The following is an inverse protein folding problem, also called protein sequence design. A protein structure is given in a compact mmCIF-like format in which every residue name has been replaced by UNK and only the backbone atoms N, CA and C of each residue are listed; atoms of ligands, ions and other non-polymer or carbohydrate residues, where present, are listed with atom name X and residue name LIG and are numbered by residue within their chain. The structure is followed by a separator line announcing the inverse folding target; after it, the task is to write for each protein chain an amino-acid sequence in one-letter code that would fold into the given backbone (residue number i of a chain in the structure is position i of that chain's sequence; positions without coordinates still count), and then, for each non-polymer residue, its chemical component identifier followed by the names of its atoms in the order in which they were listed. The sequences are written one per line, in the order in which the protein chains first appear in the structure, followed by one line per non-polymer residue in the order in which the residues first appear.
data_IF_284843839868
#
_entry.id   IF_284843839868
#
_cell.length_a   1.000
_cell.length_b   1.000
_cell.length_c   1.000
_cell.angle_alpha   90.00
_cell.angle_beta   90.00
_cell.angle_gamma   90.00
#
_symmetry.space_group_name_H-M   'P 1'
#
loop_
_entity.id
_entity.type
_entity.pdbx_description
1 polymer ?
#
# COMPACT_ATOMS: atom_id res chain seq x y z
N UNK A 1 2.37 18.26 2.90
CA UNK A 1 1.62 17.82 4.37
C UNK A 1 1.19 15.78 4.13
N UNK A 2 1.63 15.70 5.45
CA UNK A 2 1.25 14.30 5.56
C UNK A 2 -0.01 13.26 5.20
N UNK A 3 -0.27 12.55 4.33
CA UNK A 3 -1.57 11.72 3.88
C UNK A 3 -2.02 11.11 5.44
N UNK A 4 -3.45 11.29 5.10
CA UNK A 4 -3.92 10.81 6.19
C UNK A 4 -5.78 10.07 5.86
N UNK A 5 -5.68 8.73 6.11
CA UNK A 5 -6.62 7.76 5.99
C UNK A 5 -7.91 8.58 6.39
N UNK A 6 -8.98 9.19 5.62
CA UNK A 6 -10.56 9.14 6.28
C UNK A 6 -11.33 7.88 6.48
N UNK A 7 -12.05 8.31 7.68
CA UNK A 7 -13.27 6.78 7.58
C UNK A 7 -14.02 6.45 6.13
N UNK A 8 -14.00 7.25 5.68
CA UNK A 8 -14.39 6.91 4.23
C UNK A 8 -13.50 6.25 3.13
N UNK A 9 -12.73 6.25 3.18
CA UNK A 9 -11.61 5.50 2.41
C UNK A 9 -11.27 4.28 2.98
N UNK A 10 -11.25 4.53 4.48
CA UNK A 10 -11.09 2.59 5.23
C UNK A 10 -12.51 1.97 4.74
N UNK A 11 -13.46 2.61 4.48
CA UNK A 11 -14.46 1.43 4.44
C UNK A 11 -14.47 1.31 3.03
N UNK A 12 -13.76 2.11 1.92
CA UNK A 12 -14.03 1.31 0.64
C UNK A 12 -12.49 0.84 0.71
N UNK A 13 -11.14 0.25 1.63
CA UNK A 13 -10.36 -0.26 1.40
C UNK A 13 -11.14 -1.81 2.30
N UNK A 14 -12.16 -1.62 3.18
CA UNK A 14 -12.36 -2.75 3.72
C UNK A 14 -13.04 -3.19 2.54
N UNK A 15 -14.10 -2.96 2.21
CA UNK A 15 -15.04 -3.07 0.93
C UNK A 15 -14.20 -3.93 -0.11
N UNK A 16 -12.77 -3.49 -0.48
CA UNK A 16 -11.90 -4.06 -1.25
C UNK A 16 -11.52 -5.23 -0.61
N UNK A 17 -10.95 -5.16 0.29
CA UNK A 17 -10.58 -6.46 0.85
C UNK A 17 -11.41 -7.59 1.49
N UNK A 18 -12.65 -7.15 1.36
CA UNK A 18 -13.91 -7.92 1.84
C UNK A 18 -13.77 -8.32 3.52
N UNK A 19 -13.33 -7.73 4.35
CA UNK A 19 -12.87 -7.83 5.60
C UNK A 19 -13.32 -6.66 6.38
N UNK A 20 -13.61 -6.44 7.66
CA UNK A 20 -14.42 -5.40 8.52
C UNK A 20 -13.25 -4.89 9.61
N UNK A 21 -12.82 -3.20 8.79
CA UNK A 21 -11.98 -2.81 9.83
C UNK A 21 -12.32 -3.04 11.35
N UNK A 22 -11.31 -3.05 12.44
CA UNK A 22 -11.04 -2.70 14.07
C UNK A 22 -10.57 -1.29 13.71
N UNK A 23 -12.14 -0.47 14.60
CA UNK A 23 -10.97 1.07 14.60
C UNK A 23 -10.39 1.13 16.06
N UNK A 24 -9.59 1.61 16.62
CA UNK A 24 -8.48 2.02 17.24
C UNK A 24 -8.20 3.00 17.41
N UNK A 25 -8.55 4.28 18.15
CA UNK A 25 -8.31 5.57 18.50
C UNK A 25 -7.75 6.12 17.01
N UNK A 26 -6.76 6.38 16.78
CA UNK A 26 -6.12 6.95 15.31
C UNK A 26 -5.79 6.18 14.68
N UNK A 27 -5.90 4.68 14.57
CA UNK A 27 -5.60 3.34 14.15
C UNK A 27 -6.87 2.32 13.69
N UNK A 28 -6.77 1.72 11.96
CA UNK A 28 -7.46 0.98 11.71
C UNK A 28 -6.99 -0.45 11.67
N UNK A 29 -7.48 -1.52 11.80
CA UNK A 29 -6.79 -2.66 11.99
C UNK A 29 -7.75 -3.78 11.22
N UNK A 30 -7.38 -4.52 9.82
CA UNK A 30 -7.55 -5.47 9.25
C UNK A 30 -7.41 -6.42 9.06
N UNK A 31 -7.86 -8.19 9.79
CA UNK A 31 -7.73 -9.15 9.98
C UNK A 31 -8.15 -9.82 8.44
N UNK A 32 -6.88 -10.36 7.51
CA UNK A 32 -7.47 -11.19 6.52
C UNK A 32 -6.77 -12.53 6.45
N UNK A 33 -7.75 -13.68 6.98
CA UNK A 33 -7.52 -14.93 6.15
C UNK A 33 -8.19 -16.19 5.45
N UNK A 34 -7.15 -16.72 4.62
CA UNK A 34 -7.63 -17.80 3.72
C UNK A 34 -7.61 -18.89 4.22
N UNK A 35 -8.90 -19.43 4.08
CA UNK A 35 -8.56 -20.79 4.75
C UNK A 35 -8.33 -21.75 3.14
N UNK A 36 -8.36 -21.62 2.06
CA UNK A 36 -7.71 -22.11 1.43
C UNK A 36 -6.39 -22.52 1.20
N UNK A 37 -5.71 -21.54 1.05
CA UNK A 37 -4.50 -21.17 1.08
C UNK A 37 -3.61 -21.46 2.57
N UNK A 38 -4.24 -21.44 3.32
CA UNK A 38 -4.03 -21.11 4.43
C UNK A 38 -3.46 -20.03 4.92
N UNK A 39 -2.93 -19.10 3.98
CA UNK A 39 -2.42 -17.30 4.38
C UNK A 39 -3.79 -16.79 5.34
N UNK A 40 -2.56 -15.94 5.83
CA UNK A 40 -2.99 -15.09 6.93
C UNK A 40 -2.32 -13.46 6.79
N UNK A 41 -3.20 -12.76 6.42
CA UNK A 41 -2.50 -11.21 6.41
C UNK A 41 -3.12 -10.17 7.70
N UNK A 42 -2.34 -9.57 8.59
CA UNK A 42 -2.89 -8.13 9.61
C UNK A 42 -2.09 -7.30 8.66
N UNK A 43 -3.37 -6.35 8.45
CA UNK A 43 -3.06 -5.20 7.64
C UNK A 43 -3.40 -3.68 8.74
N UNK A 44 -2.34 -2.79 9.40
CA UNK A 44 -2.75 -1.52 10.10
C UNK A 44 -2.32 -0.51 9.68
N UNK A 45 -3.38 0.80 9.63
CA UNK A 45 -3.09 1.20 8.91
C UNK A 45 -2.73 2.72 10.20
N UNK A 46 -1.87 3.24 10.56
CA UNK A 46 -1.92 4.62 11.51
C UNK A 46 -1.70 6.09 10.78
N UNK A 47 -2.68 6.84 11.56
CA UNK A 47 -2.69 8.12 10.80
C UNK A 47 -1.32 9.23 12.21
N UNK A 48 -1.10 10.34 11.63
CA UNK A 48 -0.38 11.01 12.43
C UNK A 48 0.80 10.10 13.88
N UNK A 49 1.43 9.44 13.45
CA UNK A 49 2.53 9.01 13.70
C UNK A 49 4.01 9.65 13.51
N UNK A 50 4.50 9.80 14.68
CA UNK A 50 5.67 10.62 14.81
C UNK A 50 6.83 9.65 14.27
N UNK A 51 7.46 9.71 13.19
CA UNK A 51 8.33 8.69 12.11
C UNK A 51 9.51 9.10 13.08
N UNK A 52 9.62 9.95 13.06
CA UNK A 52 11.02 10.46 13.75
C UNK A 52 11.09 12.00 14.38
N UNK A 53 11.75 12.54 14.30
CA UNK A 53 12.36 14.12 15.52
C UNK A 53 11.46 15.02 15.80
N UNK A 54 10.90 14.88 14.21
CA UNK A 54 10.47 16.44 13.60
C UNK A 54 9.54 16.24 12.62
N UNK A 55 9.19 14.93 12.09
CA UNK A 55 8.04 14.57 11.10
C UNK A 55 6.75 13.45 11.70
N UNK A 56 6.05 14.03 11.49
CA UNK A 56 4.32 13.08 11.39
C UNK A 56 4.00 12.78 10.51
N UNK A 57 3.82 11.40 10.50
CA UNK A 57 3.25 10.87 8.57
C UNK A 57 1.81 9.86 9.37
N UNK A 58 1.85 9.25 8.00
CA UNK A 58 0.99 8.31 7.81
C UNK A 58 1.89 6.46 7.81
N UNK A 59 1.44 5.74 8.68
CA UNK A 59 2.20 4.22 8.28
C UNK A 59 1.19 3.57 8.00
N UNK A 60 1.22 2.48 7.04
CA UNK A 60 0.63 1.52 6.77
C UNK A 60 1.61 -0.12 7.09
N UNK A 61 1.43 -0.97 7.68
CA UNK A 61 2.01 -2.07 8.36
C UNK A 61 1.23 -3.50 7.54
N UNK A 62 2.11 -4.23 7.06
CA UNK A 62 0.98 -5.97 6.49
C UNK A 62 1.83 -6.82 7.54
N UNK A 63 1.65 -7.48 8.38
CA UNK A 63 2.10 -8.58 9.19
C UNK A 63 1.86 -10.01 8.36
N UNK A 64 2.50 -10.57 7.56
CA UNK A 64 1.77 -12.43 6.72
C UNK A 64 3.18 -13.02 7.89
N UNK A 65 2.85 -14.02 7.39
CA UNK A 65 3.19 -15.23 7.42
C UNK A 65 4.69 -15.30 6.82
N UNK A 66 5.06 -14.60 5.80
CA UNK A 66 5.94 -14.55 5.22
C UNK A 66 7.27 -13.21 6.05
N UNK A 67 6.57 -12.67 6.52
CA UNK A 67 7.49 -11.67 7.09
C UNK A 67 6.34 -10.37 7.27
N UNK A 68 7.43 -9.02 8.23
CA UNK A 68 6.46 -7.90 8.40
C UNK A 68 6.89 -6.49 7.61
N UNK A 69 6.01 -6.01 6.59
CA UNK A 69 6.41 -4.89 5.83
C UNK A 69 5.76 -3.84 6.19
N UNK A 70 6.51 -2.47 5.99
CA UNK A 70 5.68 -1.37 6.21
C UNK A 70 6.08 -0.57 5.27
N UNK A 71 4.84 0.71 5.16
CA UNK A 71 5.38 1.54 4.07
C UNK A 71 4.99 2.55 4.45
N UNK A 72 5.81 4.12 4.82
CA UNK A 72 6.27 5.04 5.85
C UNK A 72 5.60 6.20 4.66
N UNK A 73 4.84 7.05 5.43
CA UNK A 73 4.69 8.29 4.24
C UNK A 73 4.07 8.30 3.51
N UNK A 74 3.11 7.83 3.65
CA UNK A 74 1.88 7.15 2.59
C UNK A 74 1.48 8.76 1.88
N UNK A 75 0.99 9.23 0.89
CA UNK A 75 0.97 10.23 0.27
C UNK A 75 -0.71 9.64 -0.81
N UNK A 76 -0.76 8.43 -0.85
CA UNK A 76 -2.47 7.93 -1.15
C UNK A 76 -2.59 6.72 -1.12
N UNK A 77 -3.70 6.01 -1.88
CA UNK A 77 -3.77 4.55 -1.97
C UNK A 77 -4.61 4.62 -3.26
N UNK A 78 -4.32 3.26 -3.85
CA UNK A 78 -5.48 3.14 -5.07
C UNK A 78 -6.26 1.71 -4.79
N UNK A 79 -7.61 1.37 -5.19
CA UNK A 79 -8.24 0.67 -4.91
C UNK A 79 -7.93 -0.24 -6.51
N UNK A 80 -7.77 -1.24 -6.67
CA UNK A 80 -7.47 -2.38 -7.99
C UNK A 80 -8.59 -3.20 -7.28
N UNK A 81 -9.59 -3.00 -8.62
CA UNK A 81 -11.02 -3.85 -8.18
C UNK A 81 -10.59 -5.20 -9.03
N UNK A 82 -10.88 -6.34 -8.94
CA UNK A 82 -12.19 -6.34 -7.42
C UNK A 82 -11.51 -6.40 -6.19
N UNK A 83 -10.07 -7.00 -5.99
CA UNK A 83 -9.81 -7.89 -4.27
C UNK A 83 -7.99 -6.84 -4.05
N UNK A 84 -7.46 -5.76 -4.94
CA UNK A 84 -6.33 -5.28 -4.56
C UNK A 84 -6.28 -3.90 -4.03
N UNK A 85 -5.38 -3.81 -2.99
CA UNK A 85 -5.27 -2.00 -2.52
C UNK A 85 -3.51 -1.95 -2.66
N UNK A 86 -3.46 -0.65 -3.40
CA UNK A 86 -2.23 -0.65 -3.82
C UNK A 86 -2.04 0.86 -2.43
N UNK A 87 -0.94 0.58 -1.82
CA UNK A 87 -0.52 1.83 -1.02
C UNK A 87 0.67 2.43 -1.56
N UNK A 88 0.58 3.78 -0.91
CA UNK A 88 2.17 4.34 -2.26
C UNK A 88 2.42 5.58 -1.27
N UNK A 89 3.98 5.42 -1.27
CA UNK A 89 4.59 6.35 -0.74
C UNK A 89 5.44 6.84 -2.28
N UNK A 90 5.12 8.23 -2.09
CA UNK A 90 6.23 9.11 -3.08
C UNK A 90 6.86 10.42 -2.67
N UNK A 91 8.35 10.28 -2.72
CA UNK A 91 9.16 11.54 -2.29
C UNK A 91 10.11 11.28 -3.03
N UNK A 92 10.94 12.85 -3.20
CA UNK A 92 11.67 12.79 -3.69
C UNK A 92 12.45 12.13 -5.41
N UNK A 93 11.25 12.18 -6.06
CA UNK A 93 11.70 11.23 -7.79
C UNK A 93 11.39 9.88 -7.01
N UNK A 94 11.35 9.13 -5.77
CA UNK A 94 11.09 7.49 -5.86
C UNK A 94 10.19 7.56 -5.26
N UNK A 95 9.52 6.12 -5.64
CA UNK A 95 7.85 5.46 -5.31
C UNK A 95 8.37 4.28 -4.45
N UNK A 96 7.41 4.29 -3.61
CA UNK A 96 7.38 2.85 -2.71
C UNK A 96 5.87 2.48 -2.70
N UNK A 97 5.69 1.22 -3.14
CA UNK A 97 4.29 0.16 -2.67
C UNK A 97 4.10 -0.83 -2.10
N UNK A 98 2.74 -0.91 -1.19
CA UNK A 98 2.10 -1.90 -0.57
C UNK A 98 1.80 -2.16 -1.16
N UNK A 99 1.62 -3.53 -2.05
CA UNK A 99 0.25 -4.08 -2.63
C UNK A 99 -0.23 -5.10 -1.63
N UNK A 100 -1.80 -5.13 -0.90
CA UNK A 100 -2.44 -6.19 -0.22
C UNK A 100 -3.81 -6.37 -0.88
N UNK A 101 -3.43 -7.90 -1.54
CA UNK A 101 -5.05 -8.64 -1.37
C UNK A 101 -5.83 -8.84 -0.95
N UNK A 102 -7.29 -9.32 -1.20
CA UNK A 102 -8.39 -10.37 -0.34
C UNK A 102 -7.89 -11.44 -0.25
N UNK A 103 -7.04 -12.20 -1.05
CA UNK A 103 -6.28 -13.59 -1.20
C UNK A 103 -5.11 -13.55 0.35
N UNK A 104 -4.99 -12.55 0.58
CA UNK A 104 -3.81 -12.74 1.91
C UNK A 104 -2.98 -12.38 1.02
N UNK A 105 -2.59 -11.84 -0.42
CA UNK A 105 -1.32 -11.33 -1.02
C UNK A 105 -0.66 -10.07 -0.81
N UNK A 106 0.63 -10.54 -0.55
CA UNK A 106 1.30 -8.84 0.19
C UNK A 106 2.43 -9.02 -0.66
N UNK A 107 2.73 -8.01 -1.14
CA UNK A 107 3.79 -7.58 -2.23
C UNK A 107 4.48 -5.85 -2.24
N UNK A 108 5.73 -5.71 -1.71
CA UNK A 108 6.34 -4.90 -1.32
C UNK A 108 7.03 -4.28 -2.52
N UNK A 109 7.03 -2.82 -3.04
CA UNK A 109 8.21 -2.69 -4.03
C UNK A 109 8.31 -1.44 -3.67
N UNK A 110 9.81 -1.43 -3.54
CA UNK A 110 10.44 -0.40 -3.10
C UNK A 110 11.47 0.42 -3.72
N UNK A 111 11.78 2.03 -3.28
CA UNK A 111 12.68 2.68 -3.93
C UNK A 111 12.89 2.35 -5.46
N UNK A 112 11.73 2.68 -6.09
CA UNK A 112 11.65 2.74 -7.55
C UNK A 112 11.57 3.89 -8.18
N UNK A 113 12.38 3.98 -8.88
CA UNK A 113 12.40 5.66 -9.72
C UNK A 113 11.34 5.54 -10.42
N UNK A 114 10.88 7.11 -10.03
CA UNK A 114 9.34 7.52 -10.52
C UNK A 114 9.54 7.46 -12.20
N UNK A 115 10.81 7.95 -13.37
CA UNK A 115 10.99 7.91 -14.28
C UNK A 115 10.34 6.53 -15.03
N UNK A 116 10.33 5.50 -14.29
CA UNK A 116 10.27 4.47 -15.03
C UNK A 116 8.82 4.31 -15.32
N UNK A 117 7.70 4.43 -14.06
CA UNK A 117 6.75 4.45 -14.30
C UNK A 117 5.69 5.16 -15.40
N UNK A 118 6.31 5.93 -16.17
CA UNK A 118 5.43 6.73 -16.85
C UNK A 118 6.22 6.95 -18.28
N UNK A 119 6.86 5.73 -18.42
CA UNK A 119 7.94 5.50 -19.26
C UNK A 119 7.60 3.76 -20.86
N UNK A 120 8.08 4.67 -21.55
CA UNK A 120 7.37 3.45 -22.40
C UNK A 120 8.12 2.08 -22.31
N UNK A 121 7.25 1.27 -21.66
CA UNK A 121 7.54 -0.26 -21.25
C UNK A 121 8.45 -0.85 -21.97
N UNK A 122 8.26 -0.82 -24.06
CA UNK A 122 8.51 -1.63 -24.51
C UNK A 122 10.13 -1.06 -24.70
N UNK A 123 10.47 -0.03 -23.87
CA UNK A 123 12.28 0.32 -24.19
C UNK A 123 12.88 -0.06 -22.93
N UNK A 124 12.10 -0.06 -21.52
CA UNK A 124 12.38 -0.99 -20.47
C UNK A 124 12.92 -2.17 -20.38
N UNK A 125 14.07 -1.96 -19.66
CA UNK A 125 14.90 -3.14 -19.04
C UNK A 125 13.65 -4.58 -18.49
N UNK A 126 13.66 -5.92 -18.97
CA UNK A 126 12.51 -6.95 -18.51
C UNK A 126 12.84 -6.90 -17.04
N UNK A 127 13.88 -6.95 -16.24
CA UNK A 127 13.92 -6.47 -14.84
C UNK A 127 13.18 -5.73 -14.22
N UNK A 128 12.85 -4.75 -14.76
CA UNK A 128 11.87 -3.52 -13.74
C UNK A 128 10.64 -3.48 -14.69
N UNK A 129 10.73 -4.26 -15.52
CA UNK A 129 8.60 -4.32 -15.59
C UNK A 129 7.57 -4.90 -14.78
N UNK A 130 8.16 -5.27 -14.10
CA UNK A 130 6.73 -5.94 -12.64
C UNK A 130 6.46 -4.61 -11.92
N UNK A 131 7.51 -3.78 -11.12
CA UNK A 131 7.23 -2.90 -10.67
C UNK A 131 6.77 -1.64 -11.58
N UNK A 132 7.37 -1.25 -12.77
CA UNK A 132 6.63 -0.25 -13.58
C UNK A 132 5.05 -0.51 -14.12
N UNK A 133 4.94 -1.91 -14.18
CA UNK A 133 3.29 -2.23 -14.60
C UNK A 133 2.67 -1.82 -13.06
N UNK A 134 3.11 -2.58 -12.38
CA UNK A 134 2.38 -2.83 -10.93
C UNK A 134 1.66 -1.02 -10.49
N UNK A 135 2.70 -0.39 -10.30
CA UNK A 135 2.94 1.12 -10.30
C UNK A 135 2.39 2.23 -11.21
N UNK A 136 2.05 1.57 -12.56
CA UNK A 136 1.71 2.53 -13.52
C UNK A 136 -0.31 2.92 -12.89
N UNK A 137 -0.58 1.69 -12.21
CA UNK A 137 -1.99 2.02 -11.29
C UNK A 137 -2.20 3.06 -10.64
N UNK A 138 -1.18 3.53 -10.16
CA UNK A 138 -0.82 4.73 -8.97
C UNK A 138 -0.51 6.12 -9.91
N UNK A 139 -0.35 6.22 -11.20
CA UNK A 139 0.02 7.59 -11.91
C UNK A 139 -1.10 8.84 -11.43
N UNK A 140 -1.93 8.21 -10.69
CA UNK A 140 -3.04 9.40 -10.89
C UNK A 140 -2.71 9.73 -9.31
N UNK A 141 -1.69 9.48 -8.54
CA UNK A 141 -1.24 9.63 -6.70
C UNK A 141 0.11 10.43 -7.41
N UNK A 142 0.78 9.95 -8.37
CA UNK A 142 2.00 10.58 -8.70
C UNK A 142 2.45 12.24 -9.05
N UNK A 143 0.91 12.54 -9.80
CA UNK A 143 0.53 13.83 -10.37
C UNK A 143 0.26 15.33 -9.07
#
# INVERSE_FOLDING_TARGET
MSYSFTDSEIQSIAATLGTEPKQLESSWYFQLSNPQTKQSLALSIHNNVQLGAEANGSIVTAQTQHGYFEIHDCTGFVVVEPDEVIFVSAQNGLVSSLVTGRSCTCSLFANIRADIITSDFAKLDASVLMAAMQLSLTESILQ
#
